data_IF_214429439169
#
_entry.id   IF_214429439169
#
_cell.length_a   1.000
_cell.length_b   1.000
_cell.length_c   1.000
_cell.angle_alpha   90.00
_cell.angle_beta   90.00
_cell.angle_gamma   90.00
#
_symmetry.space_group_name_H-M   'P 1'
#
loop_
_entity.id
_entity.type
_entity.pdbx_description
1 polymer ?
#
# COMPACT_ATOMS: atom_id res chain seq x y z
N UNK A 1 7.88 34.48 -20.01
CA UNK A 1 8.55 34.37 -19.17
C UNK A 1 9.32 33.17 -19.01
N UNK A 2 11.19 32.97 -19.21
CA UNK A 2 11.82 32.43 -19.41
C UNK A 2 12.30 31.48 -18.02
N UNK A 3 12.17 30.71 -17.16
CA UNK A 3 12.43 30.42 -16.20
C UNK A 3 11.96 29.25 -15.92
N UNK A 4 12.92 28.26 -15.48
CA UNK A 4 12.80 26.93 -15.41
C UNK A 4 13.33 26.48 -13.80
N UNK A 5 12.55 26.45 -13.19
CA UNK A 5 12.88 26.55 -11.88
C UNK A 5 11.18 26.91 -10.81
N UNK A 6 10.89 26.48 -10.23
CA UNK A 6 9.94 26.23 -9.11
C UNK A 6 10.59 26.46 -7.49
N UNK A 7 9.91 26.93 -6.61
CA UNK A 7 9.93 26.97 -5.73
C UNK A 7 9.74 25.89 -4.68
N UNK A 8 10.35 24.97 -4.12
CA UNK A 8 10.12 24.05 -3.24
C UNK A 8 10.84 24.18 -2.06
N UNK A 9 10.56 25.19 -1.73
CA UNK A 9 11.72 24.98 0.15
C UNK A 9 10.59 24.92 0.93
N UNK A 10 10.75 24.23 1.65
CA UNK A 10 10.26 23.80 2.69
C UNK A 10 10.03 24.89 4.15
N UNK A 11 8.67 24.93 4.58
CA UNK A 11 9.05 26.47 5.62
C UNK A 11 9.27 26.31 7.16
N UNK A 12 9.51 26.86 7.80
CA UNK A 12 10.08 26.79 9.06
C UNK A 12 9.32 25.92 10.08
N UNK A 13 8.26 26.54 10.07
CA UNK A 13 7.28 26.20 10.38
C UNK A 13 6.96 24.26 9.98
N UNK A 14 6.52 24.02 9.16
CA UNK A 14 7.29 22.19 8.59
C UNK A 14 8.48 21.69 9.04
N UNK A 15 9.31 22.53 9.36
CA UNK A 15 10.67 21.92 9.33
C UNK A 15 10.92 21.83 11.28
N UNK A 16 10.39 22.57 12.01
CA UNK A 16 9.95 22.79 13.29
C UNK A 16 9.09 21.36 13.60
N UNK A 17 7.83 21.20 13.03
CA UNK A 17 7.17 19.94 12.83
C UNK A 17 8.03 18.64 12.52
N UNK A 18 8.78 18.49 11.34
CA UNK A 18 9.60 17.81 11.33
C UNK A 18 10.72 16.95 11.79
N UNK A 19 11.53 17.81 12.79
CA UNK A 19 12.64 17.77 13.29
C UNK A 19 12.34 16.70 14.45
N UNK A 20 11.64 16.92 15.44
CA UNK A 20 10.89 15.97 16.47
C UNK A 20 10.31 15.08 16.15
N UNK A 21 9.61 14.84 14.91
CA UNK A 21 9.39 13.54 14.56
C UNK A 21 10.29 12.27 13.79
N UNK A 22 10.98 13.41 13.56
CA UNK A 22 12.55 12.33 12.58
C UNK A 22 13.05 12.10 14.36
N UNK A 23 13.59 12.93 15.20
CA UNK A 23 14.15 12.25 16.58
C UNK A 23 13.56 11.08 17.07
N UNK A 24 11.97 11.15 16.94
CA UNK A 24 11.26 9.74 17.93
C UNK A 24 11.33 8.32 16.26
N UNK A 25 11.97 8.87 15.01
CA UNK A 25 12.09 7.64 13.74
C UNK A 25 11.50 6.18 14.19
N UNK A 26 13.03 5.86 15.19
CA UNK A 26 13.79 4.79 15.23
C UNK A 26 12.54 3.84 15.98
N UNK A 27 11.91 4.79 17.25
CA UNK A 27 11.47 4.05 18.67
C UNK A 27 10.03 3.83 17.58
N UNK A 28 9.44 4.41 16.78
CA UNK A 28 8.11 4.39 16.34
C UNK A 28 8.26 3.42 14.96
N UNK A 29 9.27 3.20 14.36
CA UNK A 29 9.58 1.79 13.48
C UNK A 29 9.79 0.53 14.37
N UNK A 30 10.81 0.40 15.31
CA UNK A 30 10.92 -0.50 16.14
C UNK A 30 9.64 -1.10 16.88
N UNK A 31 8.29 -0.50 17.33
CA UNK A 31 6.89 -0.78 17.08
C UNK A 31 5.90 -1.38 15.78
N UNK A 32 6.28 -0.75 14.57
CA UNK A 32 5.89 -1.28 13.33
C UNK A 32 6.37 -2.57 13.18
N UNK A 33 7.49 -2.94 13.11
CA UNK A 33 8.39 -4.36 13.12
C UNK A 33 7.96 -5.56 14.06
N UNK A 34 7.88 -4.89 14.88
CA UNK A 34 7.17 -5.69 16.30
C UNK A 34 6.07 -6.05 16.30
N UNK A 35 4.69 -5.66 15.47
CA UNK A 35 3.40 -5.63 15.04
C UNK A 35 3.36 -6.26 13.97
N UNK A 36 4.32 -5.95 13.07
CA UNK A 36 4.24 -6.72 11.86
C UNK A 36 4.90 -7.78 11.44
N UNK A 37 6.03 -8.30 12.69
CA UNK A 37 6.57 -9.59 12.64
C UNK A 37 5.34 -9.98 13.18
N UNK A 38 5.11 -10.02 14.63
CA UNK A 38 4.29 -10.74 15.00
C UNK A 38 2.74 -11.22 14.01
N UNK A 39 2.17 -10.50 13.40
CA UNK A 39 0.69 -10.49 12.79
C UNK A 39 0.94 -11.92 11.65
N UNK A 40 2.53 -11.32 10.70
CA UNK A 40 2.96 -12.40 9.85
C UNK A 40 3.23 -13.36 10.27
N UNK A 41 4.23 -13.98 11.86
CA UNK A 41 4.35 -15.04 12.35
C UNK A 41 2.95 -15.89 12.59
N UNK A 42 1.81 -15.31 13.09
CA UNK A 42 0.34 -16.14 13.88
C UNK A 42 -0.20 -15.92 12.28
N UNK A 43 -0.26 -15.81 11.67
CA UNK A 43 -1.21 -15.53 10.17
C UNK A 43 -0.34 -16.63 9.15
N UNK A 44 0.56 -16.66 9.57
CA UNK A 44 1.13 -17.78 8.39
C UNK A 44 0.75 -19.10 8.22
N UNK A 45 -0.35 -19.56 9.57
CA UNK A 45 -0.83 -21.15 9.19
C UNK A 45 -1.92 -20.34 8.31
N UNK A 46 -2.12 -19.12 7.71
CA UNK A 46 -3.30 -19.92 6.95
C UNK A 46 -2.98 -19.92 5.71
N UNK A 47 -2.67 -20.48 4.63
CA UNK A 47 -2.14 -20.98 3.45
C UNK A 47 -2.47 -19.94 1.88
N UNK A 48 -3.35 -19.65 2.37
CA UNK A 48 -4.16 -18.81 1.65
C UNK A 48 -4.02 -17.00 1.71
N UNK A 49 -3.16 -17.13 2.93
CA UNK A 49 -2.61 -15.54 2.94
C UNK A 49 -1.24 -15.51 2.82
N UNK A 50 -0.70 -14.99 1.96
CA UNK A 50 0.67 -14.65 1.47
C UNK A 50 1.38 -13.70 2.62
N UNK A 51 2.13 -13.56 2.92
CA UNK A 51 2.83 -12.31 3.16
C UNK A 51 3.94 -11.51 2.58
N UNK A 52 3.94 -10.01 2.67
CA UNK A 52 5.35 -9.79 1.59
C UNK A 52 6.41 -10.81 1.90
N UNK A 53 7.02 -10.47 0.90
CA UNK A 53 8.35 -11.36 0.54
C UNK A 53 9.57 -9.53 1.44
N UNK A 54 10.46 -10.15 1.83
CA UNK A 54 11.47 -9.05 2.51
C UNK A 54 12.72 -9.66 1.80
N UNK A 55 13.45 -8.83 0.88
CA UNK A 55 14.73 -9.21 0.08
C UNK A 55 15.59 -9.44 1.58
N UNK A 56 16.99 -10.21 1.30
CA UNK A 56 17.76 -10.64 2.04
C UNK A 56 18.56 -9.13 2.33
N UNK A 57 18.99 -9.08 4.19
CA UNK A 57 19.78 -7.82 4.14
C UNK A 57 18.88 -6.76 4.06
N UNK A 58 17.50 -6.39 3.95
CA UNK A 58 16.85 -5.72 3.82
C UNK A 58 15.82 -5.50 5.35
N UNK A 59 15.68 -4.04 5.76
CA UNK A 59 15.18 -3.92 6.72
C UNK A 59 13.64 -3.64 6.27
N UNK A 60 12.57 -4.54 7.07
CA UNK A 60 11.10 -4.37 6.61
C UNK A 60 10.41 -3.11 7.36
N UNK A 61 9.98 -1.80 7.06
CA UNK A 61 9.56 -1.10 8.23
C UNK A 61 8.30 -0.97 6.99
N UNK A 62 7.01 -1.43 7.07
CA UNK A 62 6.21 -1.34 6.26
C UNK A 62 5.03 0.40 7.14
N UNK A 63 4.87 0.99 6.59
CA UNK A 63 3.55 2.07 6.34
C UNK A 63 2.07 1.39 6.82
N UNK A 64 2.06 0.35 5.81
CA UNK A 64 0.84 -0.71 5.95
C UNK A 64 1.20 -2.05 5.56
N UNK A 65 0.98 -2.88 6.70
CA UNK A 65 1.66 -4.13 6.18
C UNK A 65 0.47 -4.97 5.18
N UNK A 66 0.50 -5.40 3.98
CA UNK A 66 -0.17 -5.87 2.58
C UNK A 66 0.28 -7.52 2.73
N UNK A 67 -0.72 -8.35 2.41
CA UNK A 67 -0.81 -9.72 2.01
C UNK A 67 -1.65 -9.76 0.81
N UNK A 68 -1.13 -10.73 0.43
CA UNK A 68 -1.71 -11.40 -0.85
C UNK A 68 -2.61 -12.45 -0.56
N UNK A 69 -3.79 -12.49 -0.62
CA UNK A 69 -4.85 -13.61 -0.40
C UNK A 69 -5.38 -14.29 -1.69
N UNK A 70 -4.78 -15.25 -1.55
CA UNK A 70 -4.88 -16.60 -2.81
C UNK A 70 -5.74 -17.30 -2.53
N UNK A 71 -6.99 -17.18 -2.77
CA UNK A 71 -8.19 -17.85 -2.76
C UNK A 71 -8.25 -19.36 -3.00
N UNK A 72 -8.28 -20.56 -2.32
CA UNK A 72 -8.19 -21.73 -2.13
C UNK A 72 -9.77 -22.22 -2.84
N UNK A 73 -9.81 -23.51 -3.33
CA UNK A 73 -10.99 -24.09 -3.78
C UNK A 73 -11.80 -24.05 -2.22
N UNK A 74 -13.52 -23.38 -2.16
CA UNK A 74 -14.52 -23.28 -1.45
C UNK A 74 -14.22 -22.64 0.05
N UNK A 75 -12.92 -21.86 -0.16
CA UNK A 75 -13.04 -20.42 0.08
C UNK A 75 -13.73 -18.90 -0.16
N UNK A 76 -14.16 -18.06 0.67
CA UNK A 76 -14.77 -16.78 0.22
C UNK A 76 -13.78 -16.22 -0.81
N UNK A 77 -14.42 -14.93 -1.26
CA UNK A 77 -13.30 -14.22 -1.82
C UNK A 77 -12.98 -13.13 -1.01
N UNK A 78 -11.81 -12.22 -2.00
CA UNK A 78 -10.61 -11.22 -1.21
C UNK A 78 -11.69 -9.66 -0.75
N UNK A 79 -12.80 -10.08 -1.29
CA UNK A 79 -13.95 -8.56 -0.93
C UNK A 79 -14.51 -9.28 0.52
N UNK A 80 -14.96 -10.47 0.09
CA UNK A 80 -16.10 -11.20 1.48
C UNK A 80 -15.34 -11.05 2.82
N UNK A 81 -13.85 -11.83 2.22
CA UNK A 81 -12.80 -11.67 3.90
C UNK A 81 -12.61 -10.13 4.32
N UNK A 82 -12.00 -9.24 2.99
CA UNK A 82 -12.42 -8.19 3.68
C UNK A 82 -13.42 -7.65 4.57
N UNK A 83 -14.88 -7.74 4.12
CA UNK A 83 -16.24 -7.14 4.42
C UNK A 83 -16.83 -7.92 5.85
N UNK A 84 -16.35 -9.38 6.00
CA UNK A 84 -15.86 -10.03 7.49
C UNK A 84 -14.96 -9.45 8.57
N UNK A 85 -13.81 -9.50 8.41
CA UNK A 85 -12.85 -8.72 9.15
C UNK A 85 -13.04 -7.33 9.66
N UNK A 86 -14.03 -6.82 8.81
CA UNK A 86 -14.50 -5.16 9.08
C UNK A 86 -15.55 -5.28 10.02
N UNK A 87 -16.58 -6.70 9.55
CA UNK A 87 -17.68 -6.46 10.71
C UNK A 87 -17.20 -7.38 12.04
N UNK A 88 -15.91 -7.61 12.36
CA UNK A 88 -15.37 -7.97 13.45
C UNK A 88 -14.86 -6.90 14.25
N UNK A 89 -14.61 -5.87 13.74
CA UNK A 89 -14.19 -4.46 13.92
C UNK A 89 -12.81 -4.37 13.35
N UNK A 90 -12.28 -5.23 12.56
CA UNK A 90 -10.95 -4.60 11.94
C UNK A 90 -10.53 -3.92 10.56
N UNK A 91 -10.03 -3.00 10.95
CA UNK A 91 -9.97 -1.96 9.51
C UNK A 91 -9.26 -2.31 8.63
N UNK A 92 -9.57 -3.49 7.87
CA UNK A 92 -8.50 -3.89 6.54
C UNK A 92 -9.57 -3.48 5.39
N UNK A 93 -8.66 -3.18 4.31
CA UNK A 93 -9.34 -2.44 2.47
C UNK A 93 -8.21 -3.95 2.08
N UNK A 94 -8.73 -3.38 0.67
CA UNK A 94 -8.81 -4.20 -0.51
C UNK A 94 -7.90 -3.54 -1.68
N UNK A 95 -6.94 -3.45 -1.94
CA UNK A 95 -5.72 -2.95 -2.67
C UNK A 95 -6.36 -1.58 -3.38
N UNK A 96 -5.86 -0.93 -4.42
CA UNK A 96 -5.80 0.49 -4.98
C UNK A 96 -7.72 0.34 -5.39
N UNK A 97 -8.37 1.08 -5.60
CA UNK A 97 -9.42 1.53 -6.40
C UNK A 97 -9.03 1.65 -8.19
N UNK A 98 -7.83 1.92 -8.02
CA UNK A 98 -7.41 2.16 -9.77
C UNK A 98 -6.21 2.38 -9.49
N UNK A 99 -5.04 1.53 -10.33
CA UNK A 99 -3.77 1.14 -10.57
C UNK A 99 -3.37 2.83 -11.56
N UNK A 100 -1.84 3.17 -11.21
CA UNK A 100 -1.74 4.18 -11.65
C UNK A 100 -2.24 3.73 -13.34
N UNK A 101 -1.11 3.18 -14.25
CA UNK A 101 -1.50 3.46 -15.29
C UNK A 101 -2.90 3.08 -15.98
N UNK A 102 -4.18 3.64 -15.11
CA UNK A 102 -5.25 3.23 -15.32
C UNK A 102 -5.94 4.56 -15.39
N UNK A 103 -5.21 5.66 -14.60
CA UNK A 103 -5.70 6.84 -14.30
C UNK A 103 -5.57 7.92 -15.26
N UNK A 104 -7.19 8.51 -15.60
CA UNK A 104 -7.46 9.33 -16.66
C UNK A 104 -6.45 10.02 -16.66
N UNK A 105 -5.45 10.63 -16.15
CA UNK A 105 -4.39 11.48 -16.34
C UNK A 105 -3.42 10.75 -17.71
N UNK A 106 -3.45 9.83 -17.65
CA UNK A 106 -1.88 9.12 -18.57
C UNK A 106 -2.55 8.28 -19.61
N UNK A 107 -3.72 7.56 -19.55
CA UNK A 107 -4.33 7.03 -20.57
C UNK A 107 -4.90 8.22 -21.34
N UNK A 108 -5.48 9.38 -20.96
CA UNK A 108 -5.89 10.15 -22.27
C UNK A 108 -5.01 11.46 -22.18
N UNK A 109 -3.59 11.26 -21.61
CA UNK A 109 -2.45 11.87 -21.84
C UNK A 109 -2.60 13.25 -21.61
N UNK A 110 -3.20 13.50 -20.27
CA UNK A 110 -3.30 14.91 -20.13
C UNK A 110 -2.13 15.19 -19.32
N UNK A 111 -1.44 16.26 -20.03
CA UNK A 111 -0.52 16.73 -19.52
C UNK A 111 -0.47 18.21 -19.75
N UNK A 112 1.03 18.79 -19.71
CA UNK A 112 0.92 20.45 -20.27
C UNK A 112 0.77 21.29 -21.13
N UNK A 113 -0.30 22.04 -20.87
CA UNK A 113 -0.43 23.14 -22.02
C UNK A 113 -1.60 21.96 -22.66
N UNK A 114 -2.32 22.95 -24.16
CA UNK A 114 -3.47 22.79 -25.11
C UNK A 114 -3.18 21.50 -25.92
N UNK A 115 -1.93 21.60 -26.48
CA UNK A 115 -1.25 20.64 -27.26
C UNK A 115 -0.60 19.37 -26.94
N UNK A 116 -1.25 18.90 -26.19
CA UNK A 116 -0.58 17.33 -24.95
C UNK A 116 0.80 16.88 -25.28
N UNK A 117 1.79 17.77 -25.04
CA UNK A 117 2.93 17.43 -24.70
C UNK A 117 2.83 17.23 -22.82
N UNK A 118 3.51 16.27 -22.81
CA UNK A 118 4.90 15.74 -23.43
C UNK A 118 4.40 14.58 -25.01
N UNK A 119 3.95 14.09 -24.20
CA UNK A 119 3.26 12.95 -25.68
C UNK A 119 3.58 13.71 -26.95
N UNK A 120 2.59 14.67 -27.21
CA UNK A 120 3.02 14.91 -28.73
C UNK A 120 4.60 15.90 -29.44
N UNK A 121 5.05 16.51 -28.28
CA UNK A 121 6.15 16.77 -28.13
C UNK A 121 7.23 16.33 -28.55
N UNK A 122 8.30 17.03 -30.16
CA UNK A 122 8.92 16.24 -31.29
C UNK A 122 10.37 15.89 -30.27
N UNK A 123 10.47 16.02 -28.96
CA UNK A 123 11.31 15.47 -27.63
C UNK A 123 11.28 14.58 -27.12
N UNK A 124 9.71 14.12 -27.28
CA UNK A 124 9.31 12.90 -26.97
C UNK A 124 9.16 11.46 -27.71
N UNK A 125 10.25 10.52 -27.62
CA UNK A 125 9.99 9.29 -28.77
C UNK A 125 9.71 8.37 -28.31
N UNK A 126 8.85 8.11 -27.11
CA UNK A 126 8.33 6.90 -26.34
C UNK A 126 6.88 6.60 -27.24
N UNK A 127 6.60 5.57 -26.78
CA UNK A 127 5.72 4.78 -27.45
C UNK A 127 4.46 4.55 -25.69
N UNK A 128 4.75 4.89 -24.59
CA UNK A 128 4.44 4.45 -23.53
C UNK A 128 2.15 4.08 -23.71
N UNK A 129 2.36 2.86 -23.23
CA UNK A 129 0.67 2.89 -23.48
C UNK A 129 0.54 2.88 -21.70
N UNK A 130 -1.00 3.35 -21.64
CA UNK A 130 -1.71 3.38 -20.44
C UNK A 130 -3.13 2.84 -20.69
N UNK A 131 -3.76 2.45 -19.68
CA UNK A 131 -4.69 1.51 -19.30
C UNK A 131 -5.21 0.33 -18.87
N UNK A 132 -6.17 -0.34 -18.58
CA UNK A 132 -6.18 -1.88 -18.73
C UNK A 132 -5.47 -3.03 -19.49
N UNK A 133 -5.21 -4.03 -18.71
CA UNK A 133 -4.38 -4.78 -19.57
C UNK A 133 -2.69 -4.44 -19.72
N UNK A 134 -2.50 -2.97 -19.57
CA UNK A 134 -1.08 -2.82 -19.60
C UNK A 134 0.20 -3.43 -18.62
N UNK A 135 -0.30 -3.51 -17.05
CA UNK A 135 0.19 -4.24 -16.67
C UNK A 135 -0.94 -5.37 -16.08
N UNK A 136 -0.85 -6.49 -16.67
CA UNK A 136 -1.76 -7.70 -16.06
C UNK A 136 -0.99 -8.08 -14.65
N UNK A 137 0.29 -8.56 -14.47
CA UNK A 137 0.26 -8.64 -13.36
C UNK A 137 0.45 -7.71 -12.21
N UNK A 138 0.15 -6.54 -12.55
CA UNK A 138 -0.33 -5.76 -11.19
C UNK A 138 -2.00 -5.66 -11.04
N UNK A 139 -2.59 -5.52 -12.31
CA UNK A 139 -4.12 -5.87 -11.94
C UNK A 139 -4.39 -7.09 -11.42
N UNK A 140 -3.68 -7.99 -11.76
CA UNK A 140 -3.99 -9.30 -10.70
C UNK A 140 -3.84 -9.41 -9.51
N UNK A 141 -2.29 -8.67 -8.93
CA UNK A 141 -1.84 -8.77 -7.25
C UNK A 141 -3.06 -7.75 -6.90
N UNK A 142 -3.65 -6.65 -7.72
CA UNK A 142 -4.30 -5.68 -6.74
C UNK A 142 -5.24 -6.01 -6.43
N UNK A 143 -6.09 -7.03 -7.07
CA UNK A 143 -7.45 -8.16 -6.46
C UNK A 143 -7.18 -9.12 -5.90
N UNK A 144 -5.71 -9.30 -5.08
CA UNK A 144 -5.11 -10.25 -4.17
C UNK A 144 -4.74 -9.51 -3.05
N UNK A 145 -4.50 -8.48 -3.16
CA UNK A 145 -4.12 -7.52 -2.26
C UNK A 145 -5.43 -7.34 -0.84
N UNK A 146 -4.50 -7.40 0.62
CA UNK A 146 -5.11 -7.08 1.52
C UNK A 146 -4.49 -6.42 2.56
N UNK A 147 -4.81 -5.52 2.80
CA UNK A 147 -4.10 -4.76 3.67
C UNK A 147 -4.71 -3.85 4.92
N UNK A 148 -3.52 -3.78 6.01
CA UNK A 148 -3.66 -2.99 7.22
C UNK A 148 -2.82 -2.13 7.65
N UNK A 149 -3.44 -1.11 8.36
CA UNK A 149 -2.76 0.25 8.47
C UNK A 149 -1.81 0.36 9.70
N UNK A 150 -2.87 -0.25 10.86
CA UNK A 150 -2.81 0.02 12.39
C UNK A 150 -1.65 -0.68 13.14
N UNK A 151 -0.57 -0.85 12.23
CA UNK A 151 0.71 -1.09 12.94
C UNK A 151 1.33 -0.54 13.18
N UNK A 152 1.25 0.98 13.38
CA UNK A 152 2.23 1.85 13.65
C UNK A 152 1.78 2.32 15.21
N UNK A 153 2.30 2.82 15.91
CA UNK A 153 1.76 3.89 17.48
C UNK A 153 0.83 4.45 17.37
N UNK A 154 -0.81 4.39 17.99
CA UNK A 154 -0.39 3.76 19.67
C UNK A 154 -0.68 2.17 19.64
N UNK A 155 -0.82 1.70 18.55
CA UNK A 155 -1.53 0.53 18.55
C UNK A 155 -0.40 -0.46 18.88
N UNK A 156 -0.43 -1.30 20.04
CA UNK A 156 0.22 -2.62 20.85
C UNK A 156 0.11 -3.66 20.45
N UNK A 157 0.63 -4.47 21.03
CA UNK A 157 0.36 -6.54 20.90
C UNK A 157 -0.92 -6.78 20.57
N UNK A 158 -1.84 -5.93 21.66
CA UNK A 158 -3.40 -6.27 22.37
C UNK A 158 -4.32 -6.23 21.11
N UNK A 159 -3.98 -5.05 20.63
CA UNK A 159 -4.43 -4.60 19.33
C UNK A 159 -4.10 -5.69 17.86
N UNK A 160 -3.25 -6.07 18.00
CA UNK A 160 -2.49 -6.84 17.00
C UNK A 160 -3.42 -8.71 17.37
N UNK A 161 -3.51 -8.65 18.74
CA UNK A 161 -4.47 -10.02 19.21
C UNK A 161 -5.60 -9.71 18.57
N UNK A 162 -6.34 -8.93 19.01
CA UNK A 162 -7.29 -8.64 18.32
C UNK A 162 -7.64 -8.99 16.52
N UNK A 163 -6.96 -8.45 15.92
CA UNK A 163 -6.40 -8.51 14.56
C UNK A 163 -6.60 -10.10 14.32
N UNK A 164 -5.82 -11.26 15.11
CA UNK A 164 -5.40 -12.46 15.08
C UNK A 164 -6.28 -13.25 15.30
N UNK A 165 -7.24 -12.79 16.42
CA UNK A 165 -8.34 -13.10 16.72
C UNK A 165 -9.37 -12.88 15.51
N UNK A 166 -10.02 -11.85 15.02
CA UNK A 166 -10.67 -11.61 14.18
C UNK A 166 -10.56 -12.52 13.10
N UNK A 167 -9.08 -13.06 12.47
CA UNK A 167 -8.25 -13.77 10.97
C UNK A 167 -8.99 -15.07 11.29
N UNK A 168 -8.79 -15.54 13.21
CA UNK A 168 -9.36 -17.02 13.65
C UNK A 168 -10.57 -17.20 13.43
N UNK A 169 -11.56 -16.15 13.71
CA UNK A 169 -12.92 -16.51 13.72
C UNK A 169 -13.18 -16.13 12.28
N UNK A 170 -13.05 -15.44 11.63
CA UNK A 170 -13.15 -15.26 9.82
C UNK A 170 -12.34 -16.49 9.02
N UNK A 171 -11.84 -17.08 9.34
CA UNK A 171 -10.78 -18.37 8.34
C UNK A 171 -10.60 -19.58 8.94
N UNK A 172 -10.61 -19.75 10.41
CA UNK A 172 -10.72 -21.21 11.29
C UNK A 172 -12.09 -21.25 11.36
#
# INVERSE_FOLDING_TARGET
>A
MNVIGMNFRLTEIQAAVAIPQLGSLDRRNKIREQNTAYLIKKLRKYKALLPPQVEKGSRYICFMLKWRYIRQKDMPDRDWLVKALIAEGIPVSGGYARLMHENPIFSKRIAYGAKGCPYSCSFYRGTAKYGPGVCPRSEVINKQFIWFKYINPPNTKRDMDDVVAAFEKVLG
#
